data_IF_998308260308
#
_entry.id   IF_998308260308
#
_cell.length_a   1.000
_cell.length_b   1.000
_cell.length_c   1.000
_cell.angle_alpha   90.00
_cell.angle_beta   90.00
_cell.angle_gamma   90.00
#
_symmetry.space_group_name_H-M   'P 1'
#
loop_
_entity.id
_entity.type
_entity.pdbx_description
1 polymer ?
#
# COMPACT_ATOMS: atom_id res chain seq x y z
N UNK A 1 -22.74 -25.50 25.90
CA UNK A 1 -22.82 -24.98 24.63
C UNK A 1 -21.33 -24.53 24.30
N UNK A 2 -20.82 -25.34 23.47
CA UNK A 2 -19.41 -25.03 22.65
C UNK A 2 -19.06 -23.47 21.91
N UNK A 3 -18.53 -23.18 21.97
CA UNK A 3 -18.45 -21.67 21.28
C UNK A 3 -17.48 -22.14 20.36
N UNK A 4 -17.52 -21.89 18.74
CA UNK A 4 -16.38 -21.85 17.30
C UNK A 4 -16.49 -20.28 17.17
N UNK A 5 -15.40 -19.92 16.74
CA UNK A 5 -14.58 -19.29 16.32
C UNK A 5 -14.24 -19.33 14.64
N UNK A 6 -14.81 -18.52 13.86
CA UNK A 6 -14.48 -19.01 12.61
C UNK A 6 -13.44 -17.50 12.03
N UNK A 7 -12.26 -17.49 11.92
CA UNK A 7 -11.15 -16.13 11.33
C UNK A 7 -10.88 -17.25 10.64
N UNK A 8 -10.61 -16.25 9.04
CA UNK A 8 -9.78 -16.64 8.14
C UNK A 8 -9.47 -15.40 6.78
N UNK A 9 -8.07 -15.30 6.62
CA UNK A 9 -7.23 -14.11 5.44
C UNK A 9 -8.15 -15.16 4.11
N UNK A 10 -7.87 -14.13 3.40
CA UNK A 10 -8.42 -14.64 2.37
C UNK A 10 -7.62 -15.43 1.21
N UNK A 11 -8.10 -16.26 0.45
CA UNK A 11 -7.20 -16.64 -0.75
C UNK A 11 -6.99 -15.88 -1.76
N UNK A 12 -5.75 -15.44 -2.12
CA UNK A 12 -5.69 -14.45 -2.35
C UNK A 12 -5.98 -14.99 -4.05
N UNK A 13 -6.89 -13.66 -4.55
CA UNK A 13 -6.99 -13.94 -6.28
C UNK A 13 -8.15 -15.18 -6.58
N UNK A 14 -8.76 -15.54 -5.29
CA UNK A 14 -9.93 -16.55 -4.97
C UNK A 14 -11.30 -16.19 -4.58
N UNK A 15 -11.17 -16.29 -3.43
CA UNK A 15 -11.99 -15.74 -1.81
C UNK A 15 -11.18 -15.10 -1.05
N UNK A 16 -12.34 -13.88 -0.81
CA UNK A 16 -12.21 -13.24 0.66
C UNK A 16 -12.45 -13.76 1.43
N UNK A 17 -12.09 -13.25 2.20
CA UNK A 17 -12.05 -13.19 3.92
C UNK A 17 -13.83 -14.21 4.09
N UNK A 18 -14.52 -12.78 3.88
CA UNK A 18 -16.14 -12.88 4.32
C UNK A 18 -16.57 -14.16 3.30
N UNK A 19 -16.18 -14.15 2.01
CA UNK A 19 -16.58 -15.94 1.63
C UNK A 19 -16.35 -16.63 2.17
N UNK A 20 -15.25 -16.91 2.75
CA UNK A 20 -15.11 -18.25 3.30
C UNK A 20 -15.43 -18.56 4.89
N UNK A 21 -15.44 -17.43 5.49
CA UNK A 21 -16.20 -17.01 6.44
C UNK A 21 -17.66 -18.01 6.31
N UNK A 22 -18.48 -17.28 5.24
CA UNK A 22 -20.09 -17.81 4.86
C UNK A 22 -20.25 -18.83 5.00
N UNK A 23 -18.91 -19.53 3.76
CA UNK A 23 -18.59 -20.89 3.40
C UNK A 23 -19.19 -21.71 4.42
N UNK A 24 -17.87 -21.48 5.78
CA UNK A 24 -17.37 -22.44 6.70
C UNK A 24 -18.55 -22.19 7.70
N UNK A 25 -19.56 -21.08 7.53
CA UNK A 25 -20.50 -21.16 8.62
C UNK A 25 -21.75 -21.56 8.24
N UNK A 26 -21.79 -21.47 6.79
CA UNK A 26 -23.19 -22.18 6.58
C UNK A 26 -22.63 -23.67 7.32
N UNK A 27 -21.44 -24.67 6.75
CA UNK A 27 -21.69 -25.90 7.04
C UNK A 27 -21.43 -26.13 8.93
N UNK A 28 -20.91 -25.46 9.31
CA UNK A 28 -21.01 -26.01 10.75
C UNK A 28 -22.07 -25.52 11.44
N UNK A 29 -23.44 -24.70 11.09
CA UNK A 29 -24.59 -24.13 11.30
C UNK A 29 -25.18 -25.87 10.85
N UNK A 30 -25.25 -26.27 9.45
CA UNK A 30 -25.63 -27.03 9.11
C UNK A 30 -25.11 -28.66 10.08
N UNK A 31 -24.04 -28.82 10.38
CA UNK A 31 -23.95 -29.99 11.21
C UNK A 31 -24.15 -30.25 12.45
N UNK A 32 -23.78 -28.87 12.89
CA UNK A 32 -23.74 -28.88 14.77
C UNK A 32 -24.79 -27.82 15.05
N UNK A 33 -25.81 -27.63 14.48
CA UNK A 33 -26.46 -26.45 14.77
C UNK A 33 -27.63 -26.78 16.41
N UNK A 34 -26.96 -27.31 17.27
CA UNK A 34 -28.30 -27.68 18.50
C UNK A 34 -26.91 -27.49 19.79
N UNK A 35 -25.79 -26.91 19.42
CA UNK A 35 -24.88 -27.26 20.81
C UNK A 35 -23.47 -26.08 20.07
N UNK A 36 -23.52 -25.71 19.21
CA UNK A 36 -22.66 -24.69 18.93
C UNK A 36 -22.92 -23.14 19.20
N UNK A 37 -22.47 -21.93 19.50
CA UNK A 37 -22.17 -20.61 19.90
C UNK A 37 -21.07 -20.11 18.80
N UNK A 38 -21.55 -19.75 17.33
CA UNK A 38 -20.52 -19.29 15.98
C UNK A 38 -20.32 -17.81 16.09
N UNK A 39 -18.94 -17.50 16.24
CA UNK A 39 -18.82 -16.12 15.72
C UNK A 39 -17.65 -16.45 14.75
N UNK A 40 -17.60 -14.85 13.99
CA UNK A 40 -16.65 -15.20 13.16
C UNK A 40 -15.59 -13.84 12.89
N UNK A 41 -14.84 -13.73 12.12
CA UNK A 41 -13.63 -12.72 12.57
C UNK A 41 -13.34 -12.29 11.62
N UNK A 42 -13.03 -11.22 10.68
CA UNK A 42 -12.40 -10.55 9.34
C UNK A 42 -10.93 -10.52 9.82
N UNK A 43 -9.91 -11.12 8.96
CA UNK A 43 -8.65 -10.97 9.58
C UNK A 43 -8.14 -10.95 7.84
N UNK A 44 -7.13 -10.05 8.09
CA UNK A 44 -5.92 -9.24 7.18
C UNK A 44 -5.10 -9.46 7.37
N UNK A 45 -3.68 -9.65 6.30
CA UNK A 45 -2.47 -8.91 6.73
C UNK A 45 -1.95 -8.04 6.64
N UNK A 46 -2.79 -6.73 6.03
CA UNK A 46 -2.37 -5.88 5.36
C UNK A 46 -2.54 -5.37 3.87
N UNK A 47 -2.75 -6.97 3.02
CA UNK A 47 -3.32 -7.05 1.55
C UNK A 47 -4.49 -6.81 1.28
N UNK A 48 -5.09 -7.30 0.18
CA UNK A 48 -5.93 -6.92 -0.13
C UNK A 48 -7.40 -7.74 1.11
N UNK A 49 -8.53 -6.74 1.38
CA UNK A 49 -9.50 -7.24 2.75
C UNK A 49 -8.71 -7.10 4.14
N UNK A 50 -7.83 -6.11 3.81
CA UNK A 50 -7.65 -5.45 5.20
C UNK A 50 -8.68 -4.27 5.68
N UNK A 51 -9.13 -3.56 4.75
CA UNK A 51 -10.24 -2.76 4.71
C UNK A 51 -11.44 -2.96 5.53
N UNK A 52 -11.50 -4.53 4.88
CA UNK A 52 -13.20 -4.90 5.20
C UNK A 52 -12.90 -5.54 6.76
N UNK A 53 -11.65 -6.05 6.92
CA UNK A 53 -11.01 -6.33 8.21
C UNK A 53 -11.58 -5.36 9.49
N UNK A 54 -10.83 -4.19 8.82
CA UNK A 54 -10.64 -3.02 9.94
C UNK A 54 -12.53 -2.60 10.03
N UNK A 55 -13.11 -2.45 8.76
CA UNK A 55 -14.45 -1.95 9.00
C UNK A 55 -14.86 -2.89 9.90
N UNK A 56 -15.32 -4.03 9.90
CA UNK A 56 -15.95 -5.26 11.11
C UNK A 56 -15.62 -4.88 12.54
N UNK A 57 -14.66 -3.96 12.98
CA UNK A 57 -13.94 -3.64 14.04
C UNK A 57 -14.49 -1.87 14.31
N UNK A 58 -13.97 -1.11 13.60
CA UNK A 58 -14.26 0.50 13.89
C UNK A 58 -15.41 0.64 13.39
N UNK A 59 -15.92 1.95 14.27
CA UNK A 59 -16.65 2.70 13.32
C UNK A 59 -16.31 3.69 12.98
N UNK A 60 -16.78 4.07 11.92
CA UNK A 60 -16.68 5.06 10.55
C UNK A 60 -17.66 5.03 9.56
N UNK A 61 -17.06 5.48 8.50
CA UNK A 61 -17.33 6.02 7.30
C UNK A 61 -16.56 5.50 6.56
N UNK A 62 -17.04 4.54 4.90
CA UNK A 62 -16.35 4.05 4.00
C UNK A 62 -16.91 5.45 3.18
N UNK A 63 -15.46 5.94 2.48
CA UNK A 63 -15.25 7.48 1.35
C UNK A 63 -15.53 6.56 -0.08
N UNK A 64 -16.14 6.77 -0.35
CA UNK A 64 -16.44 6.47 -1.96
C UNK A 64 -15.66 7.39 -2.50
N UNK A 65 -15.17 6.83 -3.73
CA UNK A 65 -14.04 8.13 -3.86
C UNK A 65 -13.76 7.49 -5.62
N UNK A 66 -12.76 8.58 -6.41
CA UNK A 66 -12.43 7.95 -8.07
C UNK A 66 -11.08 8.25 -7.67
N UNK A 67 -9.78 6.95 -8.33
CA UNK A 67 -8.31 7.02 -8.03
C UNK A 67 -7.94 6.22 -9.62
N UNK A 68 -6.85 6.69 -9.81
CA UNK A 68 -6.30 5.30 -10.69
C UNK A 68 -5.46 4.67 -10.51
N UNK A 69 -5.44 4.03 -10.82
CA UNK A 69 -4.95 2.25 -10.36
C UNK A 69 -3.78 2.06 -11.09
N UNK A 70 -2.74 1.34 -10.87
CA UNK A 70 -1.44 1.26 -11.01
C UNK A 70 -1.28 1.05 -12.82
N UNK A 71 -2.86 0.84 -13.72
CA UNK A 71 -2.45 0.79 -15.32
C UNK A 71 -3.25 2.18 -15.60
N UNK A 72 -3.34 3.18 -14.93
CA UNK A 72 -3.70 4.44 -15.43
C UNK A 72 -4.81 4.86 -15.61
N UNK A 73 -5.65 3.61 -15.58
CA UNK A 73 -7.24 3.58 -15.62
C UNK A 73 -8.04 4.69 -14.37
N UNK A 74 -8.93 5.46 -14.94
CA UNK A 74 -9.52 5.78 -13.74
C UNK A 74 -10.78 4.73 -13.20
N UNK A 75 -10.42 4.52 -12.14
CA UNK A 75 -11.70 3.66 -10.86
C UNK A 75 -12.27 4.01 -9.80
N UNK A 76 -13.41 3.72 -9.53
CA UNK A 76 -14.04 3.34 -8.78
C UNK A 76 -13.19 2.71 -7.35
N UNK A 77 -13.27 3.55 -6.59
CA UNK A 77 -12.12 3.04 -4.92
C UNK A 77 -12.71 3.56 -3.43
N UNK A 78 -12.09 2.88 -2.77
CA UNK A 78 -12.57 3.48 -1.35
C UNK A 78 -11.50 3.84 -0.47
N UNK A 79 -12.26 4.23 0.75
CA UNK A 79 -11.22 4.14 1.94
C UNK A 79 -12.07 4.38 3.29
N UNK A 80 -11.51 3.84 4.88
CA UNK A 80 -12.24 3.98 5.92
C UNK A 80 -11.94 5.06 6.72
N UNK A 81 -12.56 6.06 6.95
CA UNK A 81 -12.52 7.33 7.67
C UNK A 81 -13.54 7.50 8.93
N UNK A 82 -12.69 7.74 9.97
CA UNK A 82 -13.55 8.07 11.51
C UNK A 82 -13.46 9.07 11.78
N UNK A 83 -14.50 10.13 11.54
CA UNK A 83 -14.57 11.97 11.38
C UNK A 83 -14.52 12.47 12.91
N UNK A 84 -14.70 11.27 14.19
CA UNK A 84 -14.43 12.36 15.62
C UNK A 84 -13.24 11.79 15.59
N UNK A 85 -12.10 11.02 15.50
CA UNK A 85 -10.73 10.74 15.74
C UNK A 85 -9.68 11.43 14.15
N UNK A 86 -10.41 11.95 13.01
CA UNK A 86 -10.00 12.59 12.50
C UNK A 86 -8.82 11.01 11.83
N UNK A 87 -9.27 10.30 11.47
CA UNK A 87 -8.46 8.72 10.95
C UNK A 87 -8.74 8.30 10.11
N UNK A 88 -8.11 7.88 8.76
CA UNK A 88 -8.19 7.52 7.66
C UNK A 88 -7.15 6.19 7.92
N UNK A 89 -7.68 5.40 6.81
CA UNK A 89 -7.48 3.74 6.46
C UNK A 89 -7.32 3.68 5.25
N UNK A 90 -6.21 3.51 4.49
CA UNK A 90 -6.13 3.77 3.15
C UNK A 90 -5.48 2.15 2.61
N UNK A 91 -6.30 0.79 2.16
CA UNK A 91 -5.41 0.48 1.39
C UNK A 91 -4.77 0.64 -0.13
N UNK A 92 -3.51 0.26 0.15
CA UNK A 92 -3.00 0.85 -0.81
C UNK A 92 -3.17 -0.56 -2.33
N UNK A 93 -3.60 -1.67 -1.84
CA UNK A 93 -3.59 -3.29 -3.00
C UNK A 93 -5.80 -2.35 -3.77
N UNK A 94 -6.35 -1.49 -2.89
CA UNK A 94 -7.19 -1.54 -4.14
C UNK A 94 -7.08 -0.26 -5.19
N UNK A 95 -6.11 0.11 -5.25
CA UNK A 95 -5.23 1.03 -6.50
C UNK A 95 -4.36 0.25 -7.11
N UNK A 96 -3.42 -0.54 -6.45
CA UNK A 96 -2.34 -1.45 -6.75
C UNK A 96 -2.65 -2.80 -6.77
N UNK A 97 -3.54 -3.13 -6.91
CA UNK A 97 -3.19 -4.75 -6.99
C UNK A 97 -2.78 -5.73 -7.47
N UNK A 98 -1.57 -6.53 -7.60
CA UNK A 98 -1.23 -7.52 -8.40
C UNK A 98 -1.99 -8.45 -9.29
N UNK A 99 -2.89 -8.88 -8.62
CA UNK A 99 -4.17 -9.65 -9.20
C UNK A 99 -5.02 -9.21 -10.50
N UNK A 100 -5.16 -7.51 -10.20
CA UNK A 100 -6.36 -6.56 -11.23
C UNK A 100 -5.70 -6.16 -12.10
N UNK A 101 -4.11 -6.49 -12.39
CA UNK A 101 -2.95 -5.79 -13.46
C UNK A 101 -3.92 -6.10 -14.39
N UNK A 102 -4.26 -5.34 -15.92
CA UNK A 102 -4.01 -5.65 -17.05
C UNK A 102 -2.49 -6.18 -17.25
N UNK A 103 -2.67 -7.52 -17.77
CA UNK A 103 -1.01 -8.19 -18.29
C UNK A 103 -0.45 -7.72 -19.71
N UNK A 104 -1.55 -6.71 -20.36
CA UNK A 104 -0.70 -5.88 -21.48
C UNK A 104 -0.02 -4.75 -21.43
N UNK A 105 -0.68 -4.13 -20.53
CA UNK A 105 0.04 -2.86 -19.68
C UNK A 105 1.55 -2.85 -19.36
N UNK A 106 2.22 -2.43 -20.10
CA UNK A 106 3.67 -2.21 -19.99
C UNK A 106 4.12 -2.05 -18.29
N UNK A 107 4.60 -3.05 -17.56
CA UNK A 107 5.14 -2.60 -15.99
C UNK A 107 5.81 -1.31 -16.19
N UNK A 108 6.61 -0.99 -17.00
CA UNK A 108 7.48 0.03 -16.89
C UNK A 108 6.40 1.40 -17.04
N UNK A 109 5.03 0.89 -17.55
CA UNK A 109 3.97 2.49 -17.41
C UNK A 109 3.64 2.25 -16.00
N UNK A 110 3.77 1.56 -15.05
CA UNK A 110 2.27 1.43 -13.75
C UNK A 110 2.68 2.47 -13.32
N UNK A 111 1.55 3.01 -12.34
CA UNK A 111 2.03 4.25 -11.38
C UNK A 111 1.31 3.67 -10.21
N UNK A 112 1.76 4.66 -8.70
CA UNK A 112 1.21 4.87 -7.44
C UNK A 112 0.47 6.30 -7.29
N UNK A 113 0.33 7.02 -8.36
CA UNK A 113 -0.87 8.34 -8.05
C UNK A 113 -1.92 8.26 -7.21
N UNK A 114 -2.28 7.18 -7.88
CA UNK A 114 -3.41 6.52 -7.21
C UNK A 114 -3.69 6.67 -5.41
N UNK A 115 -2.44 6.29 -5.18
CA UNK A 115 -2.16 6.34 -3.37
C UNK A 115 -2.22 7.80 -3.39
N UNK A 116 -1.39 8.34 -3.59
CA UNK A 116 -1.49 10.09 -3.48
C UNK A 116 -2.58 10.35 -3.66
N UNK A 117 -3.27 10.17 -4.55
CA UNK A 117 -5.15 10.99 -4.61
C UNK A 117 -5.90 10.75 -3.44
N UNK A 118 -5.65 9.10 -3.29
CA UNK A 118 -6.78 8.80 -1.56
C UNK A 118 -5.47 9.42 -0.24
N UNK A 119 -4.87 9.67 -0.42
CA UNK A 119 -4.16 10.30 0.57
C UNK A 119 -4.28 11.77 0.69
N UNK A 120 -4.37 12.34 -0.51
CA UNK A 120 -4.78 13.73 -0.18
C UNK A 120 -6.78 13.85 -0.15
N UNK A 121 -7.04 13.33 -0.82
CA UNK A 121 -8.60 13.28 -0.82
C UNK A 121 -8.57 13.16 0.96
N UNK A 122 -8.15 12.12 1.95
CA UNK A 122 -8.43 12.22 3.32
C UNK A 122 -8.16 13.08 4.01
N UNK A 123 -7.22 13.79 3.56
CA UNK A 123 -6.02 15.13 4.00
C UNK A 123 -7.58 16.02 3.97
N UNK A 124 -7.68 16.71 2.85
CA UNK A 124 -8.62 17.43 2.64
C UNK A 124 -10.46 17.12 3.51
N UNK A 125 -10.51 15.64 3.70
CA UNK A 125 -11.27 15.29 4.44
C UNK A 125 -11.49 15.91 6.01
N UNK A 126 -10.23 16.38 6.26
CA UNK A 126 -9.74 16.51 7.67
C UNK A 126 -8.69 15.62 8.31
N UNK A 127 -8.43 14.37 7.71
CA UNK A 127 -7.60 13.44 8.26
C UNK A 127 -6.40 13.99 9.14
N UNK A 128 -5.90 13.39 10.02
CA UNK A 128 -4.54 13.85 10.68
C UNK A 128 -4.05 12.28 11.11
N UNK A 129 -4.59 11.50 11.03
CA UNK A 129 -4.05 10.02 10.98
C UNK A 129 -4.33 9.39 10.32
N UNK A 130 -2.91 8.55 9.20
CA UNK A 130 -3.63 8.11 7.95
C UNK A 130 -3.00 6.52 8.08
N UNK A 131 -3.19 5.48 8.27
CA UNK A 131 -3.28 4.41 8.70
C UNK A 131 -3.15 3.96 6.87
N UNK A 132 -2.01 2.94 6.37
CA UNK A 132 -1.48 2.82 4.61
C UNK A 132 -1.13 0.95 5.14
N UNK A 133 -1.82 0.35 4.41
CA UNK A 133 -1.90 -1.37 4.57
C UNK A 133 -0.75 -1.19 3.28
N UNK A 134 0.43 -1.78 3.34
CA UNK A 134 1.60 -1.40 2.41
C UNK A 134 1.58 -3.34 1.86
N UNK A 135 0.39 -3.62 1.81
CA UNK A 135 0.84 -5.03 0.86
C UNK A 135 -0.43 -5.16 -0.52
N UNK A 136 0.22 -6.38 -1.03
CA UNK A 136 -0.94 -6.77 -2.48
C UNK A 136 0.02 -5.84 -3.70
N UNK A 137 1.21 -4.97 -3.85
CA UNK A 137 1.13 -4.18 -4.76
C UNK A 137 1.96 -4.66 -5.88
N UNK A 138 1.37 -4.16 -7.08
CA UNK A 138 1.81 -4.77 -8.27
C UNK A 138 3.20 -4.21 -8.87
N UNK A 139 3.44 -2.51 -8.17
CA UNK A 139 4.97 -2.27 -8.44
C UNK A 139 5.86 -2.43 -7.67
N UNK A 140 7.47 -2.11 -8.24
CA UNK A 140 8.57 -2.50 -7.41
C UNK A 140 9.48 -1.53 -7.44
N UNK A 141 9.77 -0.01 -8.40
CA UNK A 141 10.10 0.32 -9.32
C UNK A 141 10.68 1.85 -8.92
N UNK A 142 10.60 2.22 -7.41
CA UNK A 142 11.00 3.71 -6.82
C UNK A 142 10.20 4.40 -7.92
N UNK A 143 8.75 4.08 -7.94
CA UNK A 143 7.53 4.59 -8.55
C UNK A 143 6.79 5.70 -7.40
N UNK A 144 7.56 6.83 -6.88
CA UNK A 144 7.36 8.10 -6.15
C UNK A 144 6.31 8.66 -7.08
N UNK A 145 5.41 8.73 -7.76
CA UNK A 145 4.25 9.39 -8.33
C UNK A 145 3.46 9.55 -7.01
N UNK A 146 3.22 8.45 -6.50
CA UNK A 146 2.92 8.98 -4.86
C UNK A 146 3.20 10.36 -4.52
N UNK A 147 4.87 10.40 -4.09
CA UNK A 147 5.59 11.85 -3.42
C UNK A 147 4.91 12.88 -4.95
N UNK A 148 5.13 12.66 -6.12
CA UNK A 148 4.40 13.68 -6.84
C UNK A 148 3.11 14.71 -6.61
N UNK A 149 2.44 13.70 -6.92
CA UNK A 149 0.96 13.50 -6.60
C UNK A 149 0.82 14.63 -5.33
N UNK A 150 1.41 14.15 -4.55
CA UNK A 150 1.31 14.96 -3.02
C UNK A 150 2.26 16.02 -3.22
N UNK A 151 2.92 16.55 -4.15
CA UNK A 151 3.89 17.92 -4.42
C UNK A 151 5.39 17.96 -4.10
N UNK A 152 5.94 16.66 -4.09
CA UNK A 152 7.58 16.66 -4.23
C UNK A 152 7.89 16.89 -6.17
N UNK A 153 8.65 17.29 -6.11
CA UNK A 153 8.86 18.08 -7.85
C UNK A 153 10.84 17.60 -7.46
N UNK A 154 10.56 16.95 -8.36
CA UNK A 154 11.93 16.03 -9.28
C UNK A 154 12.56 17.18 -10.22
N UNK A 155 13.38 16.87 -10.58
CA UNK A 155 14.13 17.82 -11.39
C UNK A 155 14.33 17.03 -12.93
N UNK A 156 13.41 16.20 -12.99
CA UNK A 156 13.21 15.24 -14.18
C UNK A 156 11.84 15.82 -14.93
N UNK A 157 11.41 15.63 -16.23
CA UNK A 157 10.81 15.75 -17.01
C UNK A 157 9.21 14.24 -16.61
N UNK A 158 9.90 13.29 -16.36
CA UNK A 158 9.45 12.09 -15.81
C UNK A 158 9.74 11.10 -14.79
N UNK A 159 9.19 10.93 -14.05
CA UNK A 159 9.95 9.69 -12.82
C UNK A 159 9.96 8.47 -13.69
N UNK A 160 10.43 7.65 -13.99
CA UNK A 160 10.86 6.12 -13.91
C UNK A 160 11.96 5.44 -13.93
N UNK A 161 11.78 3.99 -14.10
CA UNK A 161 13.28 3.18 -13.18
C UNK A 161 14.62 3.50 -13.94
N UNK A 162 14.69 4.07 -15.20
CA UNK A 162 15.55 4.75 -15.28
C UNK A 162 16.23 6.09 -15.08
N UNK A 163 14.92 6.60 -15.25
CA UNK A 163 14.92 8.56 -14.98
C UNK A 163 15.38 8.61 -13.34
N UNK A 164 15.01 7.67 -12.68
CA UNK A 164 15.50 7.66 -11.05
C UNK A 164 17.10 7.67 -11.10
N UNK A 165 18.01 7.45 -12.26
CA UNK A 165 19.08 7.69 -11.79
C UNK A 165 19.76 9.21 -12.78
N UNK A 166 18.86 9.69 -13.35
CA UNK A 166 19.05 11.17 -13.67
C UNK A 166 18.18 12.19 -12.75
N UNK A 167 17.83 11.25 -11.62
CA UNK A 167 17.33 12.19 -10.62
C UNK A 167 18.17 12.82 -9.65
N UNK A 168 18.57 13.94 -9.44
CA UNK A 168 20.37 14.52 -8.77
C UNK A 168 19.49 15.56 -7.59
N UNK A 169 17.84 15.77 -7.75
CA UNK A 169 17.48 16.68 -6.63
C UNK A 169 15.76 16.86 -6.78
N UNK A 170 15.46 17.34 -5.73
CA UNK A 170 13.80 17.02 -5.31
C UNK A 170 13.91 18.57 -4.60
N UNK A 171 12.58 19.01 -4.28
CA UNK A 171 11.47 20.05 -3.18
C UNK A 171 10.47 18.98 -2.71
N UNK A 172 10.29 19.50 -1.53
CA UNK A 172 9.22 19.01 -0.70
C UNK A 172 8.18 19.93 0.00
N UNK A 173 8.50 21.43 -0.54
CA UNK A 173 7.94 22.18 -0.03
C UNK A 173 6.71 22.35 -0.31
N UNK A 174 5.74 22.28 -1.51
CA UNK A 174 4.31 21.59 -1.04
C UNK A 174 3.87 20.46 -0.81
N UNK A 175 4.88 19.49 -1.14
CA UNK A 175 4.46 18.41 -0.09
C UNK A 175 4.45 18.34 1.74
N UNK A 176 5.55 19.05 1.79
CA UNK A 176 5.71 19.80 3.69
C UNK A 176 4.51 20.29 3.84
N UNK A 177 3.54 21.00 3.26
CA UNK A 177 2.58 21.90 3.37
C UNK A 177 1.60 20.91 3.45
N UNK A 178 1.41 20.13 2.61
CA UNK A 178 0.21 19.62 1.85
C UNK A 178 -0.33 18.47 3.85
N UNK A 179 1.12 18.05 4.31
CA UNK A 179 0.85 16.27 4.77
C UNK A 179 1.38 16.98 6.58
N UNK A 180 1.49 18.97 6.60
CA UNK A 180 1.68 19.24 7.75
C UNK A 180 0.53 18.93 9.12
N UNK A 181 0.83 18.63 9.93
CA UNK A 181 0.41 17.43 11.26
C UNK A 181 -0.63 17.08 10.79
N UNK A 182 -0.15 15.88 9.95
CA UNK A 182 -0.87 14.73 9.56
C UNK A 182 0.43 13.37 9.80
N UNK A 183 -0.46 12.61 11.03
CA UNK A 183 0.57 11.71 11.29
C UNK A 183 0.36 10.54 10.28
N UNK A 184 1.37 9.88 9.56
CA UNK A 184 1.36 8.41 9.00
C UNK A 184 1.97 7.32 9.32
N UNK A 185 1.07 6.45 9.23
CA UNK A 185 1.55 4.90 9.93
C UNK A 185 1.45 4.03 8.82
N UNK A 186 2.53 3.49 8.33
CA UNK A 186 2.90 2.35 7.46
C UNK A 186 2.21 1.04 8.19
N UNK A 187 1.64 -0.03 7.51
CA UNK A 187 1.32 -1.14 8.02
C UNK A 187 2.12 -2.22 7.39
N UNK A 188 3.12 -2.95 7.67
CA UNK A 188 3.79 -3.76 6.68
C UNK A 188 3.96 -4.91 7.33
N UNK A 189 3.77 -6.68 7.05
CA UNK A 189 3.97 -7.38 7.52
C UNK A 189 5.52 -8.28 7.30
N UNK A 190 6.24 -7.76 6.24
CA UNK A 190 7.37 -7.80 5.94
C UNK A 190 8.67 -6.95 6.83
N UNK A 191 9.63 -7.79 7.37
CA UNK A 191 10.50 -6.57 7.42
C UNK A 191 11.82 -6.31 6.29
N UNK A 192 11.62 -6.45 4.68
CA UNK A 192 12.63 -6.34 4.22
C UNK A 192 13.08 -4.85 4.13
N UNK A 193 14.63 -4.99 4.00
CA UNK A 193 15.26 -3.60 3.56
C UNK A 193 14.73 -2.78 2.39
N UNK A 194 15.24 -1.60 1.79
CA UNK A 194 14.73 -1.23 1.01
C UNK A 194 15.93 -2.20 -0.29
N UNK A 195 17.12 -2.17 -0.14
CA UNK A 195 18.09 -2.59 -0.53
C UNK A 195 18.39 -4.08 -0.74
N UNK A 196 19.64 -4.69 -1.40
CA UNK A 196 19.68 -5.76 -1.46
C UNK A 196 19.54 -6.91 -1.82
N UNK A 197 20.20 -8.33 -1.30
CA UNK A 197 19.66 -9.92 -1.64
C UNK A 197 17.72 -10.14 -0.87
N UNK A 198 17.94 -9.03 0.33
CA UNK A 198 16.81 -9.42 0.67
C UNK A 198 15.75 -7.84 0.70
N UNK A 199 16.23 -7.41 -0.13
CA UNK A 199 15.37 -5.74 -0.27
C UNK A 199 14.39 -5.83 -1.17
N UNK A 200 13.34 -4.94 -1.62
CA UNK A 200 11.90 -4.82 -2.04
C UNK A 200 12.54 -5.52 -3.48
N UNK A 201 13.79 -5.55 -4.51
CA UNK A 201 13.74 -5.38 -5.47
C UNK A 201 13.72 -6.78 -5.89
N UNK A 202 14.53 -7.68 -5.01
CA UNK A 202 15.38 -9.19 -5.35
C UNK A 202 14.21 -10.24 -4.71
N UNK A 203 13.69 -9.76 -3.74
CA UNK A 203 12.84 -10.36 -3.60
C UNK A 203 11.29 -10.09 -3.87
N UNK A 204 11.08 -9.11 -4.28
CA UNK A 204 9.05 -9.12 -4.81
C UNK A 204 8.81 -8.89 -6.22
N UNK A 205 10.22 -8.16 -6.70
CA UNK A 205 10.51 -7.84 -8.02
C UNK A 205 10.11 -9.28 -9.42
N UNK A 206 10.28 -10.26 -9.04
CA UNK A 206 10.23 -11.26 -9.96
C UNK A 206 8.70 -12.13 -9.87
N UNK A 207 7.95 -11.99 -8.59
CA UNK A 207 6.61 -12.05 -8.73
C UNK A 207 5.53 -10.92 -9.51
N UNK A 208 6.19 -10.33 -8.94
CA UNK A 208 5.34 -8.39 -9.91
C UNK A 208 5.73 -8.39 -11.63
N UNK A 209 6.87 -9.36 -12.30
CA UNK A 209 7.59 -9.95 -13.14
C UNK A 209 8.71 -8.84 -13.92
N UNK A 210 9.83 -8.40 -12.82
CA UNK A 210 10.88 -7.60 -12.91
C UNK A 210 11.84 -8.67 -13.52
N UNK A 211 12.09 -9.57 -13.30
CA UNK A 211 13.11 -10.72 -13.39
C UNK A 211 14.47 -10.45 -14.00
N UNK A 212 14.04 -9.69 -15.05
CA UNK A 212 15.11 -9.19 -15.98
C UNK A 212 15.43 -7.93 -15.97
N UNK A 213 15.08 -7.09 -14.90
CA UNK A 213 15.19 -5.82 -14.62
C UNK A 213 15.91 -5.63 -13.73
N UNK A 214 15.92 -6.72 -12.53
CA UNK A 214 16.23 -6.23 -11.33
C UNK A 214 17.85 -5.67 -10.90
N UNK A 215 18.53 -5.88 -11.72
CA UNK A 215 19.22 -4.72 -11.20
C UNK A 215 19.44 -3.74 -11.59
N UNK A 216 19.00 -2.97 -12.91
CA UNK A 216 18.55 -1.57 -13.17
C UNK A 216 17.63 -1.36 -12.15
N UNK A 217 16.58 -1.92 -11.48
CA UNK A 217 15.96 -1.18 -10.20
C UNK A 217 16.09 -0.88 -9.19
N UNK A 218 17.23 -1.79 -8.96
CA UNK A 218 18.41 -2.27 -7.76
C UNK A 218 19.19 -0.79 -7.47
N UNK A 219 19.68 -0.87 -8.82
CA UNK A 219 20.51 0.80 -9.08
C UNK A 219 19.77 2.09 -9.00
N UNK A 220 18.88 2.16 -9.60
CA UNK A 220 17.52 3.27 -9.30
C UNK A 220 17.46 3.35 -7.69
N UNK A 221 17.04 1.89 -6.87
CA UNK A 221 16.76 2.04 -5.31
C UNK A 221 17.65 2.30 -4.83
N UNK A 222 19.28 2.73 -4.94
CA UNK A 222 20.51 2.95 -4.02
C UNK A 222 20.85 4.30 -4.43
N UNK A 223 20.34 4.48 -5.65
CA UNK A 223 20.36 6.11 -6.05
C UNK A 223 19.85 6.94 -5.40
N UNK A 224 18.24 6.68 -5.21
CA UNK A 224 17.10 7.64 -4.60
C UNK A 224 17.70 7.55 -3.32
N UNK A 225 17.73 6.14 -2.30
CA UNK A 225 17.88 6.26 -1.11
C UNK A 225 19.35 6.95 -0.53
N UNK A 226 20.22 6.91 -1.92
CA UNK A 226 21.41 7.99 -1.07
C UNK A 226 21.13 9.16 -1.12
N UNK A 227 20.20 9.75 -2.28
CA UNK A 227 19.51 11.29 -2.72
C UNK A 227 18.70 11.38 -1.42
N UNK A 228 17.80 10.74 -1.09
CA UNK A 228 17.25 10.72 0.51
C UNK A 228 18.20 11.16 1.28
N UNK A 229 18.86 10.40 1.42
CA UNK A 229 20.17 10.21 3.00
C UNK A 229 21.06 12.06 2.87
N UNK A 230 21.02 11.99 1.72
CA UNK A 230 21.73 13.17 1.32
C UNK A 230 21.21 14.82 1.74
N UNK A 231 20.01 14.95 1.22
CA UNK A 231 18.76 15.91 1.31
C UNK A 231 18.17 16.20 2.65
N UNK A 232 17.83 14.84 2.96
CA UNK A 232 16.63 14.46 4.23
C UNK A 232 17.86 13.81 5.83
N UNK A 233 18.92 13.44 5.29
CA UNK A 233 19.91 12.93 6.42
C UNK A 233 19.17 11.37 6.87
N UNK A 234 18.46 10.99 6.25
CA UNK A 234 17.68 9.43 6.78
C UNK A 234 18.41 8.97 5.91
N UNK A 235 18.92 7.44 6.48
CA UNK A 235 18.99 6.36 5.53
C UNK A 235 18.17 5.22 5.39
N UNK A 236 17.43 5.20 4.12
CA UNK A 236 16.32 4.30 4.32
C UNK A 236 17.01 2.74 3.23
N UNK A 237 18.08 2.72 3.31
CA UNK A 237 18.85 1.50 2.01
C UNK A 237 18.56 0.17 3.04
N UNK A 238 18.77 -0.01 4.23
CA UNK A 238 18.90 -1.18 5.51
C UNK A 238 17.65 -1.05 6.29
N UNK A 239 16.94 0.09 6.39
CA UNK A 239 16.08 0.16 7.58
C UNK A 239 14.68 -0.94 7.55
N UNK A 240 14.34 -1.81 8.45
CA UNK A 240 13.27 -2.74 8.33
C UNK A 240 12.20 -2.25 7.88
N UNK A 241 11.58 -2.66 7.24
CA UNK A 241 10.25 -2.40 6.59
C UNK A 241 10.61 -1.36 5.28
N UNK A 242 11.84 -0.67 5.23
CA UNK A 242 11.61 0.43 3.94
C UNK A 242 11.40 -0.38 2.72
N UNK A 243 11.29 -1.88 2.46
CA UNK A 243 11.20 -2.09 1.16
C UNK A 243 9.79 -2.60 1.20
N UNK A 244 8.53 -2.55 2.28
CA UNK A 244 7.64 -2.70 1.88
C UNK A 244 6.63 -2.28 0.49
N UNK A 245 5.94 -2.84 0.22
CA UNK A 245 5.43 -2.77 -1.03
C UNK A 245 6.22 -1.63 -2.21
N UNK A 246 7.73 -2.26 -2.72
CA UNK A 246 8.63 -1.85 -3.56
C UNK A 246 9.30 -0.87 -2.71
N UNK A 247 8.44 0.81 -2.32
CA UNK A 247 9.68 1.53 -1.94
C UNK A 247 8.65 2.21 -1.27
N UNK A 248 7.08 1.76 -0.71
CA UNK A 248 6.11 2.97 -0.11
C UNK A 248 6.69 3.06 1.08
N UNK A 249 7.43 1.58 1.80
CA UNK A 249 7.65 1.72 3.25
C UNK A 249 8.95 3.08 3.58
N UNK A 250 9.88 2.73 2.52
CA UNK A 250 11.42 3.46 2.12
C UNK A 250 10.34 5.18 2.23
N UNK A 251 9.23 5.85 1.34
CA UNK A 251 8.92 7.29 1.31
C UNK A 251 8.39 7.43 1.89
N UNK A 252 7.26 6.50 3.10
CA UNK A 252 6.58 6.87 4.96
C UNK A 252 7.87 6.74 5.58
N UNK A 253 8.83 6.21 5.68
CA UNK A 253 9.85 6.76 6.29
C UNK A 253 10.62 7.86 6.47
N UNK A 254 10.93 8.28 4.99
CA UNK A 254 11.87 9.38 4.97
C UNK A 254 11.08 11.06 4.74
N UNK A 255 9.85 10.88 3.96
CA UNK A 255 9.20 12.05 3.95
C UNK A 255 8.14 12.00 4.64
N UNK A 256 7.33 11.24 5.30
CA UNK A 256 6.39 11.53 5.89
C UNK A 256 6.32 11.73 7.07
N UNK A 257 6.29 13.08 8.27
CA UNK A 257 6.99 13.11 9.52
C UNK A 257 6.29 14.13 10.33
#
# INVERSE_FOLDING_TARGET
MKRVLIASDSFKGTLSSSEIISLCSKVVREKFSSEISLSSLLIADGGEGSLDAICSFLQGERIQTKAIDSCERMIETEYFYQREEKTAFIEVAKVLSLPHVDPSFPKRKRTTRGVGMLIRDAIQKGAKRIYLFLRGTSTNDIRIYMLEELGVKFNVSHVSAESLLEITDFSTEAFDSLIQGVEFIGLSDVENPLLGNQGATYVFGPQKGYSKDLCLLEEGMSHFASLIKEKKGIDVSFQKGAGAAGVLGACIISFFH
#
